data_IF_877955781233
#
_entry.id   IF_877955781233
#
_cell.length_a   1.000
_cell.length_b   1.000
_cell.length_c   1.000
_cell.angle_alpha   90.00
_cell.angle_beta   90.00
_cell.angle_gamma   90.00
#
_symmetry.space_group_name_H-M   'P 1'
#
loop_
_entity.id
_entity.type
_entity.pdbx_description
1 polymer ?
#
# COMPACT_ATOMS: atom_id res chain seq x y z
N UNK A 1 20.38 -10.65 -4.37
CA UNK A 1 19.89 -12.00 -4.26
C UNK A 1 18.71 -12.27 -5.66
N UNK A 2 18.80 -13.16 -5.27
CA UNK A 2 17.07 -13.56 -6.32
C UNK A 2 15.95 -13.87 -5.40
N UNK A 3 14.73 -13.50 -5.45
CA UNK A 3 13.95 -14.23 -4.24
C UNK A 3 13.88 -15.49 -4.41
N UNK A 4 13.18 -16.22 -2.74
CA UNK A 4 13.24 -17.30 -3.17
C UNK A 4 12.33 -18.22 -3.91
N UNK A 5 10.92 -17.50 -4.29
CA UNK A 5 10.07 -17.82 -4.78
C UNK A 5 9.88 -17.66 -6.78
N UNK A 6 9.50 -18.81 -6.92
CA UNK A 6 9.35 -17.74 -8.51
C UNK A 6 8.72 -16.91 -8.64
N UNK A 7 9.34 -15.92 -9.39
CA UNK A 7 8.71 -14.97 -10.16
C UNK A 7 9.21 -14.67 -11.98
N UNK A 8 7.72 -14.10 -12.44
CA UNK A 8 8.13 -13.15 -13.60
C UNK A 8 8.25 -11.36 -13.34
N UNK A 9 8.63 -11.22 -14.54
CA UNK A 9 8.71 -9.33 -14.49
C UNK A 9 7.87 -9.08 -15.87
N UNK A 10 7.29 -7.67 -15.93
CA UNK A 10 7.19 -6.46 -16.68
C UNK A 10 8.10 -5.26 -16.66
N UNK A 11 8.48 -5.17 -17.97
CA UNK A 11 8.93 -3.89 -17.86
C UNK A 11 8.83 -3.27 -19.18
N UNK A 12 9.54 -1.83 -19.08
CA UNK A 12 9.50 -0.83 -20.10
C UNK A 12 10.72 0.07 -20.03
N UNK A 13 10.41 1.08 -20.28
CA UNK A 13 11.70 1.78 -21.03
C UNK A 13 12.03 3.02 -19.85
N UNK A 14 11.15 2.79 -18.55
CA UNK A 14 11.41 3.46 -17.33
C UNK A 14 11.07 2.87 -16.15
N UNK A 15 10.52 1.51 -16.10
CA UNK A 15 10.30 0.36 -14.90
C UNK A 15 10.49 -0.65 -15.20
N UNK A 16 11.08 -1.72 -14.41
CA UNK A 16 10.15 -3.33 -14.23
C UNK A 16 10.28 -3.46 -12.83
N UNK A 17 9.14 -4.15 -12.82
CA UNK A 17 8.23 -4.71 -11.86
C UNK A 17 8.38 -6.20 -11.80
N UNK A 18 8.64 -7.06 -10.25
CA UNK A 18 8.84 -8.28 -10.33
C UNK A 18 7.14 -8.51 -9.41
N UNK A 19 6.97 -9.90 -10.08
CA UNK A 19 5.43 -10.39 -9.37
C UNK A 19 5.86 -12.04 -9.22
N UNK A 20 5.41 -12.44 -8.28
CA UNK A 20 5.38 -13.67 -7.63
C UNK A 20 4.29 -14.74 -8.55
N UNK A 21 4.60 -16.04 -9.22
CA UNK A 21 3.78 -16.78 -10.17
C UNK A 21 3.50 -17.78 -9.92
N UNK A 22 3.53 -18.18 -8.51
CA UNK A 22 2.74 -19.57 -7.64
C UNK A 22 2.01 -19.26 -6.43
N UNK A 23 2.39 -18.10 -5.93
CA UNK A 23 2.01 -17.49 -4.59
C UNK A 23 1.36 -16.22 -4.28
N UNK A 24 0.18 -15.73 -3.76
CA UNK A 24 -0.31 -14.38 -4.22
C UNK A 24 -1.42 -14.01 -4.14
N UNK A 25 -1.91 -13.06 -4.96
CA UNK A 25 -1.38 -11.93 -5.93
C UNK A 25 -0.65 -10.89 -4.93
N UNK A 26 0.57 -11.05 -5.24
CA UNK A 26 2.23 -10.44 -4.87
C UNK A 26 3.12 -9.52 -5.89
N UNK A 27 3.36 -8.11 -5.66
CA UNK A 27 4.53 -7.54 -6.15
C UNK A 27 5.43 -7.61 -5.44
N UNK A 28 6.72 -8.00 -5.97
CA UNK A 28 7.56 -8.34 -5.46
C UNK A 28 9.39 -7.13 -5.68
N UNK A 29 9.47 -6.55 -6.55
CA UNK A 29 10.00 -5.97 -6.82
C UNK A 29 9.45 -5.05 -8.02
N UNK A 30 10.33 -3.42 -7.90
CA UNK A 30 9.76 -2.16 -8.52
C UNK A 30 11.20 -1.79 -8.52
N UNK A 31 11.77 -1.36 -9.74
CA UNK A 31 13.37 -0.76 -10.43
C UNK A 31 12.82 -0.23 -11.50
N UNK A 32 13.32 1.60 -11.10
CA UNK A 32 13.46 2.19 -11.65
C UNK A 32 14.64 2.98 -12.81
N UNK A 33 14.53 3.35 -13.70
CA UNK A 33 16.06 3.33 -14.05
C UNK A 33 16.23 5.01 -13.50
N UNK A 34 17.63 4.91 -13.07
CA UNK A 34 18.30 5.99 -12.24
C UNK A 34 18.11 5.60 -11.00
N UNK A 35 17.35 4.33 -10.65
CA UNK A 35 17.83 4.78 -9.09
C UNK A 35 18.31 3.14 -8.86
N UNK A 36 18.22 3.02 -7.93
CA UNK A 36 19.83 1.74 -7.09
C UNK A 36 18.83 0.91 -6.31
N UNK A 37 18.63 -0.27 -6.83
CA UNK A 37 18.30 -1.51 -6.38
C UNK A 37 16.44 -1.44 -6.20
N UNK A 38 16.35 -2.54 -5.33
CA UNK A 38 14.51 -2.77 -5.47
C UNK A 38 13.65 -1.45 -5.00
N UNK A 39 12.95 -0.92 -5.06
CA UNK A 39 12.33 -0.03 -4.13
C UNK A 39 11.17 -0.29 -3.45
N UNK A 40 11.09 -1.83 -3.54
CA UNK A 40 10.33 -2.04 -2.11
C UNK A 40 11.06 -3.16 -1.20
N UNK A 41 10.29 -3.49 -0.21
CA UNK A 41 11.24 -3.96 1.07
C UNK A 41 11.04 -5.45 0.61
N UNK A 42 11.89 -6.34 0.75
CA UNK A 42 12.08 -7.83 0.85
C UNK A 42 12.39 -8.42 2.10
N UNK A 43 10.97 -8.78 2.75
CA UNK A 43 11.05 -10.01 3.90
C UNK A 43 10.91 -10.92 3.64
N UNK A 44 11.24 -11.87 3.12
CA UNK A 44 11.17 -13.18 2.91
C UNK A 44 10.84 -14.28 4.32
N UNK A 45 11.58 -14.22 5.17
CA UNK A 45 11.69 -14.74 6.33
C UNK A 45 10.70 -14.21 7.55
N UNK A 46 9.70 -13.38 7.16
CA UNK A 46 8.75 -12.68 7.98
C UNK A 46 8.01 -13.42 8.23
N UNK A 47 7.43 -14.43 9.48
CA UNK A 47 6.23 -15.04 8.68
C UNK A 47 5.54 -15.08 10.25
N UNK A 48 4.08 -15.29 10.60
CA UNK A 48 3.40 -15.92 11.71
C UNK A 48 1.76 -16.64 11.53
N UNK A 49 1.91 -17.27 12.35
CA UNK A 49 0.46 -18.02 12.56
C UNK A 49 -0.47 -17.18 12.93
N UNK A 50 -0.98 -17.81 11.30
CA UNK A 50 -3.31 -17.41 11.72
C UNK A 50 -3.78 -18.56 11.85
N UNK A 51 -5.39 -18.11 12.00
CA UNK A 51 -6.33 -19.43 12.05
C UNK A 51 -5.91 -20.03 11.31
N UNK A 52 -5.84 -20.14 9.79
CA UNK A 52 -6.21 -21.01 9.12
C UNK A 52 -4.28 -21.25 7.96
N UNK A 53 -3.34 -21.14 9.28
CA UNK A 53 -2.07 -21.94 8.77
C UNK A 53 -1.08 -20.59 8.76
N UNK A 54 0.11 -20.92 8.36
CA UNK A 54 1.39 -19.69 8.99
C UNK A 54 1.20 -18.79 7.55
N UNK A 55 1.31 -17.49 7.41
CA UNK A 55 0.71 -16.62 6.67
C UNK A 55 2.88 -15.51 6.64
N UNK A 56 3.39 -15.76 5.58
CA UNK A 56 4.49 -14.79 5.15
C UNK A 56 4.60 -13.86 4.41
N UNK A 57 4.78 -12.43 5.29
CA UNK A 57 4.96 -11.05 4.62
C UNK A 57 5.55 -11.13 3.69
N UNK A 58 6.91 -11.71 3.08
CA UNK A 58 7.38 -11.27 1.85
C UNK A 58 7.61 -10.10 1.64
N UNK A 59 7.52 -9.14 1.74
CA UNK A 59 7.30 -8.01 1.32
C UNK A 59 6.85 -7.48 0.60
N UNK A 60 6.95 -6.23 -0.11
CA UNK A 60 6.19 -5.95 -1.46
C UNK A 60 5.28 -5.28 -1.32
N UNK A 61 4.65 -5.63 -2.42
CA UNK A 61 2.43 -4.94 -2.33
C UNK A 61 1.77 -6.19 -2.33
N UNK A 62 0.68 -5.96 -1.82
CA UNK A 62 -0.27 -6.86 -1.11
C UNK A 62 -1.66 -6.63 -1.22
N UNK A 63 -2.44 -7.37 -0.98
CA UNK A 63 -4.12 -6.69 -1.29
C UNK A 63 -4.77 -7.23 -0.04
N UNK A 64 -5.22 -6.94 1.36
CA UNK A 64 -5.82 -7.17 2.00
C UNK A 64 -6.88 -6.72 2.42
N UNK A 65 -7.69 -6.47 3.52
CA UNK A 65 -9.10 -6.94 3.63
C UNK A 65 -9.04 -5.47 5.31
N UNK A 66 -10.04 -5.01 5.13
CA UNK A 66 -9.76 -3.97 6.61
C UNK A 66 -11.21 -3.78 6.90
N UNK A 67 -11.72 -3.92 8.42
CA UNK A 67 -10.81 -3.54 9.50
C UNK A 67 -9.96 -5.17 9.47
N UNK A 68 -8.87 -5.23 10.29
CA UNK A 68 -7.67 -5.98 10.20
C UNK A 68 -8.31 -7.23 10.84
N UNK A 69 -8.37 -8.46 10.42
CA UNK A 69 -8.93 -9.17 11.05
C UNK A 69 -7.71 -10.55 11.00
N UNK A 70 -7.26 -11.14 11.76
CA UNK A 70 -6.18 -12.59 12.03
C UNK A 70 -7.43 -13.13 10.76
N UNK A 71 -8.67 -13.43 10.84
CA UNK A 71 -9.05 -14.70 9.95
C UNK A 71 -9.27 -14.31 8.78
N UNK A 72 -9.28 -12.97 7.97
CA UNK A 72 -9.49 -12.86 6.68
C UNK A 72 -7.63 -12.99 6.72
N UNK A 73 -6.68 -13.06 7.26
CA UNK A 73 -5.05 -13.47 6.87
C UNK A 73 -5.01 -14.85 6.48
N UNK A 74 -4.99 -15.19 5.39
CA UNK A 74 -4.70 -16.71 4.74
C UNK A 74 -3.61 -16.85 4.41
N UNK A 75 -3.34 -17.88 4.26
CA UNK A 75 -1.91 -18.15 3.36
C UNK A 75 -1.88 -18.33 2.07
N UNK A 76 -1.11 -17.38 1.12
CA UNK A 76 -1.04 -16.91 0.05
C UNK A 76 -0.57 -18.04 -1.38
N UNK A 77 -1.57 -19.34 -0.87
CA UNK A 77 -0.83 -20.51 -1.58
C UNK A 77 -2.28 -20.76 -2.83
N UNK A 78 -1.34 -20.85 -3.87
CA UNK A 78 -1.91 -21.00 -5.22
C UNK A 78 -2.08 -19.35 -6.12
N UNK A 79 -1.55 -19.03 -7.15
CA UNK A 79 -1.84 -18.17 -8.16
C UNK A 79 -2.22 -18.52 -9.54
N UNK A 80 -3.18 -17.82 -10.14
CA UNK A 80 -3.86 -17.44 -12.12
C UNK A 80 -2.71 -16.51 -12.37
N UNK A 81 -1.85 -16.94 -13.37
CA UNK A 81 -1.39 -15.50 -14.06
C UNK A 81 -1.78 -15.56 -14.90
N UNK A 82 -2.52 -14.79 -15.26
CA UNK A 82 -2.71 -14.16 -16.84
C UNK A 82 -2.77 -13.09 -17.16
N UNK A 83 -2.33 -13.03 -18.76
CA UNK A 83 -1.92 -11.82 -19.49
C UNK A 83 -2.67 -11.79 -20.18
N UNK A 84 -3.41 -10.04 -20.55
CA UNK A 84 -4.23 -9.50 -21.43
C UNK A 84 -4.22 -8.33 -21.85
N UNK A 85 -3.08 -8.60 -23.03
CA UNK A 85 -2.74 -7.45 -23.84
C UNK A 85 -1.31 -7.10 -22.77
N UNK A 86 -1.47 -5.54 -22.67
CA UNK A 86 -0.15 -5.18 -21.90
C UNK A 86 -0.29 -5.58 -20.05
N UNK A 87 -1.60 -5.70 -20.17
CA UNK A 87 -1.48 -6.22 -18.89
C UNK A 87 -1.52 -7.59 -18.12
N UNK A 88 -1.01 -7.44 -16.82
CA UNK A 88 -0.41 -9.18 -16.07
C UNK A 88 -2.24 -8.95 -15.04
N UNK A 89 -2.64 -10.02 -14.88
CA UNK A 89 -3.88 -10.16 -13.48
C UNK A 89 -3.22 -11.44 -12.97
N UNK A 90 -2.99 -11.01 -11.68
CA UNK A 90 -2.53 -11.97 -10.46
C UNK A 90 -4.16 -12.24 -9.85
N UNK A 91 -4.28 -13.71 -9.64
CA UNK A 91 -5.49 -13.89 -8.98
C UNK A 91 -5.34 -15.14 -7.75
N UNK A 92 -5.99 -14.93 -7.28
CA UNK A 92 -5.40 -16.57 -6.19
C UNK A 92 -7.16 -17.06 -6.27
N UNK A 93 -6.87 -18.53 -5.89
CA UNK A 93 -8.13 -19.52 -5.43
C UNK A 93 -9.10 -18.25 -4.31
N UNK A 94 -10.09 -19.16 -4.14
CA UNK A 94 -10.32 -18.74 -2.95
C UNK A 94 -9.84 -19.33 -1.75
N UNK A 95 -9.72 -18.43 -0.63
CA UNK A 95 -8.87 -18.56 0.33
C UNK A 95 -10.01 -19.49 1.54
N UNK A 96 -9.30 -20.01 2.68
CA UNK A 96 -10.34 -20.48 3.66
C UNK A 96 -11.09 -19.70 4.45
N UNK A 97 -10.88 -17.76 3.97
CA UNK A 97 -11.84 -17.20 5.46
C UNK A 97 -12.41 -16.88 4.22
N UNK A 98 -13.34 -17.63 2.23
CA UNK A 98 -14.07 -17.88 1.41
C UNK A 98 -13.52 -16.08 0.60
N UNK A 99 -12.44 -15.45 0.76
CA UNK A 99 -11.91 -14.01 -0.21
C UNK A 99 -11.20 -14.42 -1.24
N UNK A 100 -11.30 -14.38 -2.50
CA UNK A 100 -10.59 -14.41 -4.17
C UNK A 100 -9.96 -12.92 -3.85
N UNK A 101 -8.91 -12.87 -4.49
CA UNK A 101 -8.28 -11.50 -4.01
C UNK A 101 -7.60 -11.59 -5.44
N UNK A 102 -7.44 -10.50 -6.20
CA UNK A 102 -7.21 -10.09 -7.57
C UNK A 102 -5.97 -8.99 -7.88
N UNK A 103 -5.02 -8.95 -8.37
CA UNK A 103 -4.99 -7.87 -8.99
C UNK A 103 -4.08 -7.49 -10.03
N UNK A 104 -4.18 -6.83 -10.99
CA UNK A 104 -4.10 -5.97 -12.53
C UNK A 104 -3.06 -5.26 -12.33
N UNK A 105 -2.14 -5.55 -13.59
CA UNK A 105 -1.01 -4.49 -13.09
C UNK A 105 -0.40 -4.21 -14.79
N UNK A 106 -0.32 -3.31 -14.84
CA UNK A 106 -0.11 -2.46 -16.09
C UNK A 106 0.57 -1.34 -15.92
N UNK A 107 2.06 -1.23 -16.61
CA UNK A 107 3.03 -0.15 -17.44
C UNK A 107 3.00 0.68 -18.08
N UNK A 108 2.67 2.10 -17.42
CA UNK A 108 2.10 2.74 -18.41
C UNK A 108 3.77 3.77 -18.38
N UNK A 109 4.66 4.71 -18.82
CA UNK A 109 5.84 5.54 -18.76
C UNK A 109 6.27 5.05 -17.60
N UNK A 110 6.76 6.04 -16.76
CA UNK A 110 7.12 6.19 -15.18
C UNK A 110 5.93 5.11 -14.41
N UNK A 111 4.66 4.98 -15.12
CA UNK A 111 3.71 5.02 -13.61
C UNK A 111 3.31 3.37 -13.76
N UNK A 112 2.88 2.71 -12.28
CA UNK A 112 1.90 1.43 -13.03
C UNK A 112 0.80 1.89 -12.34
N UNK A 113 -0.51 0.94 -13.20
CA UNK A 113 -1.55 1.30 -13.14
C UNK A 113 -2.42 0.23 -11.71
N UNK A 114 -2.85 -0.02 -10.93
CA UNK A 114 -3.36 -1.13 -10.25
C UNK A 114 -4.32 -0.86 -10.09
N UNK A 115 -5.00 -2.19 -10.07
CA UNK A 115 -6.48 -2.79 -9.71
C UNK A 115 -6.58 -3.42 -9.06
N UNK A 116 -7.09 -3.80 -8.05
CA UNK A 116 -7.42 -4.20 -6.58
C UNK A 116 -8.91 -5.26 -6.58
N UNK A 117 -9.42 -6.18 -6.70
CA UNK A 117 -10.65 -7.05 -6.64
C UNK A 117 -10.59 -7.78 -5.38
N UNK A 118 -11.56 -7.25 -4.26
CA UNK A 118 -11.76 -8.57 -3.70
C UNK A 118 -13.20 -9.26 -3.51
N UNK A 119 -13.27 -10.21 -3.97
CA UNK A 119 -14.73 -10.97 -4.26
C UNK A 119 -14.91 -12.06 -2.87
N UNK A 120 -16.06 -11.74 -2.17
CA UNK A 120 -16.71 -12.56 -1.54
C UNK A 120 -17.28 -13.89 -2.55
N UNK A 121 -16.99 -14.99 -0.97
CA UNK A 121 -17.71 -16.08 -2.08
C UNK A 121 -18.33 -17.15 -1.13
N UNK A 122 -18.33 -16.80 0.30
CA UNK A 122 -18.96 -17.05 1.83
C UNK A 122 -20.47 -16.81 1.80
N UNK A 123 -21.05 -17.61 2.32
CA UNK A 123 -22.80 -17.73 2.20
C UNK A 123 -23.09 -16.34 3.20
N UNK A 124 -22.93 -15.62 4.27
CA UNK A 124 -23.24 -14.70 4.76
C UNK A 124 -22.91 -13.55 4.04
N UNK A 125 -23.70 -12.20 4.25
CA UNK A 125 -22.97 -11.23 3.84
C UNK A 125 -21.92 -10.42 4.95
N UNK A 126 -20.75 -9.97 4.05
CA UNK A 126 -19.69 -9.27 4.90
C UNK A 126 -19.27 -8.11 4.54
N UNK A 127 -19.27 -7.55 5.77
CA UNK A 127 -18.95 -6.04 5.30
C UNK A 127 -17.04 -5.37 5.75
N UNK A 128 -16.50 -5.30 4.86
CA UNK A 128 -15.16 -5.08 4.11
C UNK A 128 -14.55 -4.10 3.45
N UNK A 129 -13.59 -3.59 3.55
CA UNK A 129 -12.68 -2.13 2.60
C UNK A 129 -11.76 -3.23 2.20
N UNK A 130 -11.27 -3.22 0.51
CA UNK A 130 -9.94 -3.46 0.14
C UNK A 130 -8.83 -2.36 0.89
N UNK A 131 -8.06 -2.92 1.22
CA UNK A 131 -6.51 -2.76 1.68
C UNK A 131 -5.05 -2.89 1.18
N UNK A 132 -4.65 -1.97 0.51
CA UNK A 132 -3.63 -2.05 -0.74
C UNK A 132 -2.51 -1.35 -0.13
N UNK A 133 -1.36 -2.59 0.77
CA UNK A 133 -0.30 -2.06 1.08
C UNK A 133 0.80 -2.27 0.44
N UNK A 134 1.64 -1.14 0.62
CA UNK A 134 2.86 -1.05 0.05
C UNK A 134 4.13 -1.10 0.78
N UNK A 135 5.06 -1.82 1.07
CA UNK A 135 5.98 -2.21 1.68
C UNK A 135 7.51 -1.37 0.86
N UNK A 136 7.84 -0.04 0.98
CA UNK A 136 9.17 0.50 0.54
C UNK A 136 10.47 -0.02 1.66
N UNK A 137 11.79 0.34 1.16
CA UNK A 137 12.71 -0.42 1.78
C UNK A 137 12.69 0.61 2.95
N UNK A 138 13.60 0.83 4.26
CA UNK A 138 14.17 1.49 5.15
C UNK A 138 14.72 2.60 4.34
N UNK A 139 14.87 4.06 5.46
CA UNK A 139 15.84 4.82 4.64
C UNK A 139 15.18 5.92 3.90
N UNK A 140 13.33 6.23 3.61
CA UNK A 140 12.84 6.97 2.74
C UNK A 140 11.99 7.38 4.34
N UNK A 141 11.31 8.15 3.99
CA UNK A 141 10.16 9.66 4.11
C UNK A 141 9.24 9.85 4.09
N UNK A 142 7.83 8.78 4.85
CA UNK A 142 6.94 9.17 4.05
C UNK A 142 6.05 10.04 4.32
N UNK A 143 5.26 10.95 3.09
CA UNK A 143 4.42 12.02 3.09
C UNK A 143 3.12 11.75 3.14
N UNK A 144 1.90 12.18 4.13
CA UNK A 144 0.72 12.13 4.07
C UNK A 144 -0.11 13.51 3.81
N UNK A 145 -0.28 13.97 3.16
CA UNK A 145 -0.86 15.27 3.05
C UNK A 145 -2.34 15.46 3.88
N UNK A 146 -2.11 16.51 4.39
CA UNK A 146 -3.50 16.74 5.47
C UNK A 146 -4.40 17.84 4.85
N UNK A 147 -5.78 17.43 4.83
CA UNK A 147 -6.97 19.07 4.41
C UNK A 147 -6.57 20.18 4.22
N UNK A 148 -6.77 20.84 3.48
CA UNK A 148 -7.14 22.16 3.38
C UNK A 148 -7.23 22.61 4.19
N UNK A 149 -6.75 23.94 4.88
CA UNK A 149 -7.51 24.93 6.11
C UNK A 149 -8.95 25.32 5.94
N UNK A 150 -9.18 25.66 4.98
CA UNK A 150 -10.56 26.26 4.91
C UNK A 150 -11.79 25.56 5.23
N UNK A 151 -12.49 26.49 5.89
CA UNK A 151 -14.01 26.36 6.24
C UNK A 151 -13.79 25.84 8.06
N UNK A 152 -14.91 26.17 8.41
CA UNK A 152 -15.05 25.96 10.15
C UNK A 152 -15.70 24.69 10.81
N UNK A 153 -15.81 23.70 10.68
CA UNK A 153 -15.45 22.04 10.70
C UNK A 153 -14.78 21.51 10.93
N UNK A 154 -14.35 20.54 11.99
CA UNK A 154 -12.89 19.32 11.91
C UNK A 154 -13.31 18.61 10.51
N UNK A 155 -11.95 18.85 9.71
CA UNK A 155 -11.76 17.78 8.71
C UNK A 155 -10.25 17.21 8.93
N UNK A 156 -10.03 17.17 9.75
CA UNK A 156 -8.45 16.69 9.74
C UNK A 156 -8.88 15.73 11.61
N UNK A 157 -8.55 14.13 10.74
CA UNK A 157 -8.05 13.10 12.16
C UNK A 157 -6.87 12.52 12.02
N UNK A 158 -6.39 12.39 12.81
CA UNK A 158 -4.86 11.59 13.12
C UNK A 158 -5.38 10.47 14.16
N UNK A 159 -5.05 9.08 13.62
CA UNK A 159 -5.78 8.23 14.09
C UNK A 159 -4.04 7.17 14.59
N UNK A 160 -3.85 6.69 15.42
CA UNK A 160 -3.45 5.78 16.52
C UNK A 160 -2.98 4.77 16.61
N UNK A 161 -2.37 3.76 16.70
CA UNK A 161 -2.66 2.37 16.64
C UNK A 161 -2.19 2.41 18.17
N UNK A 162 -2.36 1.41 19.11
CA UNK A 162 -2.08 1.50 20.26
C UNK A 162 -0.51 1.19 20.53
N UNK A 163 -0.11 0.62 20.22
CA UNK A 163 1.47 0.53 20.03
C UNK A 163 2.29 1.70 19.45
N UNK A 164 1.09 2.50 18.85
CA UNK A 164 2.08 3.66 18.74
C UNK A 164 2.44 4.81 19.56
N UNK A 165 3.51 5.36 20.29
CA UNK A 165 3.85 6.52 20.90
C UNK A 165 3.91 7.76 20.41
N UNK A 166 3.10 8.67 21.09
CA UNK A 166 2.63 9.99 20.38
C UNK A 166 3.92 10.84 20.07
N UNK A 167 4.83 10.33 21.10
CA UNK A 167 6.01 11.47 20.87
C UNK A 167 7.50 10.23 19.94
N UNK A 168 6.72 9.13 19.19
CA UNK A 168 7.82 8.59 18.53
C UNK A 168 8.65 9.86 17.71
N UNK A 169 9.45 9.92 17.94
CA UNK A 169 10.65 10.49 16.72
C UNK A 169 10.67 10.15 15.27
N UNK A 170 10.49 9.43 15.08
CA UNK A 170 10.22 9.17 14.01
C UNK A 170 8.83 10.12 13.18
N UNK A 171 8.06 10.37 13.94
CA UNK A 171 6.54 10.98 13.34
C UNK A 171 6.74 12.58 13.62
N UNK A 172 6.83 13.10 12.53
CA UNK A 172 6.61 14.78 12.44
C UNK A 172 5.05 15.16 11.97
N UNK A 173 4.65 16.00 12.70
CA UNK A 173 2.95 16.44 12.57
C UNK A 173 3.11 17.73 12.03
N UNK A 174 2.99 18.50 10.71
CA UNK A 174 3.13 19.77 10.85
C UNK A 174 1.41 20.19 10.31
N UNK A 175 1.43 21.33 10.19
CA UNK A 175 -0.27 21.80 9.56
C UNK A 175 -0.60 22.02 8.43
N UNK A 176 0.09 21.35 7.30
CA UNK A 176 0.16 20.69 5.84
C UNK A 176 0.16 19.35 5.14
N UNK A 177 1.25 18.83 6.20
CA UNK A 177 1.56 17.46 6.29
C UNK A 177 1.71 16.41 7.59
N UNK A 178 1.57 15.22 6.99
CA UNK A 178 2.04 14.27 8.38
C UNK A 178 3.37 13.48 7.62
N UNK A 179 4.69 13.03 8.51
CA UNK A 179 5.75 12.55 7.66
C UNK A 179 6.30 11.42 8.49
N UNK A 180 6.27 10.69 8.22
CA UNK A 180 7.05 9.17 9.35
C UNK A 180 8.49 9.13 8.17
N UNK A 181 9.23 9.15 9.40
CA UNK A 181 10.42 8.82 9.13
C UNK A 181 10.43 7.14 8.71
N UNK A 182 11.34 6.43 7.71
CA UNK A 182 11.41 4.90 7.56
C UNK A 182 12.85 4.81 8.25
N UNK A 183 13.20 5.25 9.41
CA UNK A 183 14.11 4.64 10.33
C UNK A 183 13.47 3.20 10.81
N UNK A 184 14.59 2.26 10.61
CA UNK A 184 14.30 0.98 11.65
C UNK A 184 14.23 1.01 13.06
N UNK A 185 13.62 0.31 13.30
CA UNK A 185 13.20 0.11 15.78
C UNK A 185 12.50 -0.66 15.60
N UNK A 186 12.70 -1.24 17.25
CA UNK A 186 11.92 -2.44 18.35
C UNK A 186 10.68 -2.28 17.55
N UNK A 187 10.29 -0.69 18.12
CA UNK A 187 8.78 -0.41 17.69
C UNK A 187 8.30 -0.19 16.74
N UNK A 188 7.29 -0.62 16.20
CA UNK A 188 6.27 0.04 15.69
C UNK A 188 5.50 1.21 15.60
N UNK A 189 5.69 2.08 14.60
CA UNK A 189 4.68 3.35 14.62
C UNK A 189 4.01 3.34 13.58
N UNK A 190 2.52 3.82 13.81
CA UNK A 190 1.53 3.61 12.98
C UNK A 190 0.73 5.16 13.17
N UNK A 191 0.30 5.59 11.92
CA UNK A 191 -0.42 6.78 11.90
C UNK A 191 -1.33 6.91 10.47
N UNK A 192 -2.64 7.18 10.90
CA UNK A 192 -3.50 7.16 9.31
C UNK A 192 -4.28 8.26 9.70
N UNK A 193 -4.89 8.83 8.46
CA UNK A 193 -5.47 10.11 8.19
C UNK A 193 -6.51 9.53 7.52
N UNK A 194 -7.84 10.61 7.32
CA UNK A 194 -8.53 10.34 6.15
C UNK A 194 -8.09 11.44 5.01
N UNK A 195 -7.53 11.11 4.07
CA UNK A 195 -6.81 12.04 3.20
C UNK A 195 -7.97 12.70 2.06
N UNK A 196 -7.86 13.74 1.49
CA UNK A 196 -8.86 14.42 0.93
C UNK A 196 -8.07 14.51 -0.83
N UNK A 197 -6.94 14.57 -0.64
CA UNK A 197 -5.75 15.05 -2.15
C UNK A 197 -5.69 13.85 -2.85
N UNK A 198 -6.09 12.27 -2.27
CA UNK A 198 -5.93 11.03 -3.44
C UNK A 198 -4.56 10.04 -3.22
N UNK A 199 -3.72 11.28 -2.91
CA UNK A 199 -2.37 10.57 -2.60
C UNK A 199 -1.73 10.38 -1.40
N UNK A 200 -0.68 10.05 -1.82
CA UNK A 200 0.46 9.40 -0.93
C UNK A 200 1.87 9.37 -1.10
N UNK A 201 3.18 9.84 -0.43
CA UNK A 201 4.15 9.43 -1.05
C UNK A 201 5.38 9.32 -0.07
N UNK A 202 6.26 8.74 -0.92
CA UNK A 202 7.50 8.28 -0.11
C UNK A 202 8.87 9.04 -0.59
N UNK A 203 10.06 9.84 0.16
CA UNK A 203 10.95 10.17 -0.30
C UNK A 203 12.05 9.21 -0.38
N UNK A 204 12.88 8.37 -1.21
CA UNK A 204 13.72 7.27 -1.34
C UNK A 204 15.24 7.58 -1.41
N UNK A 205 15.60 8.92 -1.25
CA UNK A 205 16.72 9.60 -1.18
C UNK A 205 16.94 9.48 -2.98
N UNK A 206 17.10 8.33 -3.90
CA UNK A 206 17.26 8.55 -5.52
C UNK A 206 15.90 8.73 -6.50
N UNK A 207 14.93 8.25 -5.37
CA UNK A 207 13.32 8.50 -6.15
C UNK A 207 12.35 9.16 -5.40
N UNK A 208 11.50 9.79 -6.04
CA UNK A 208 10.35 9.98 -5.59
C UNK A 208 8.98 8.60 -5.49
N UNK A 209 8.77 8.01 -4.91
CA UNK A 209 7.31 7.12 -4.78
C UNK A 209 6.12 7.90 -4.24
N UNK A 210 5.55 8.00 -5.85
CA UNK A 210 4.03 8.65 -5.52
C UNK A 210 2.68 7.80 -5.70
N UNK A 211 1.98 7.63 -4.83
CA UNK A 211 0.92 6.31 -4.45
C UNK A 211 -0.73 6.89 -4.89
N UNK A 212 -1.04 7.39 -5.86
CA UNK A 212 -2.64 7.74 -6.16
C UNK A 212 -3.54 6.82 -5.88
N UNK A 213 -4.40 7.42 -5.57
CA UNK A 213 -5.77 6.52 -5.46
C UNK A 213 -7.39 7.21 -5.70
N UNK A 214 -8.56 6.09 -5.75
CA UNK A 214 -10.03 6.95 -5.47
C UNK A 214 -10.54 6.94 -4.61
N UNK A 215 -11.10 8.27 -4.03
CA UNK A 215 -11.53 8.73 -2.87
C UNK A 215 -13.32 8.22 -3.44
N UNK A 216 -13.39 8.26 -2.65
CA UNK A 216 -15.20 7.86 -2.27
C UNK A 216 -15.38 9.03 -1.07
N UNK A 217 -15.65 10.57 -1.60
CA UNK A 217 -16.00 11.13 -0.80
C UNK A 217 -16.88 11.47 0.29
N UNK A 218 -18.23 10.00 -0.22
CA UNK A 218 -19.42 9.60 0.96
C UNK A 218 -19.12 8.58 1.84
N UNK A 219 -17.93 7.82 1.35
CA UNK A 219 -17.85 6.53 1.71
C UNK A 219 -17.61 6.76 3.18
N UNK A 220 -18.23 5.49 3.84
CA UNK A 220 -17.44 5.22 5.13
C UNK A 220 -16.23 4.76 4.95
N UNK A 221 -15.27 4.61 6.01
CA UNK A 221 -13.74 4.05 5.84
C UNK A 221 -13.50 3.53 7.06
N UNK A 222 -12.79 2.34 7.18
CA UNK A 222 -12.13 1.88 8.10
C UNK A 222 -11.41 2.60 9.25
N UNK A 223 -10.55 1.76 10.36
CA UNK A 223 -9.85 2.22 11.46
C UNK A 223 -10.31 4.42 11.78
N UNK A 224 -11.33 4.14 12.18
CA UNK A 224 -11.81 5.39 12.96
C UNK A 224 -11.98 6.43 11.20
N UNK A 225 -12.45 5.96 10.23
CA UNK A 225 -12.26 6.85 9.35
C UNK A 225 -10.59 6.94 8.18
N UNK A 226 -10.18 6.13 8.56
CA UNK A 226 -8.64 6.41 7.37
C UNK A 226 -8.61 5.88 6.42
N UNK A 227 -8.29 6.69 5.30
CA UNK A 227 -8.28 6.31 3.97
C UNK A 227 -6.59 5.75 3.51
N UNK A 228 -5.94 6.46 4.55
CA UNK A 228 -4.43 6.56 3.85
C UNK A 228 -3.93 6.18 5.70
N UNK A 229 -2.79 4.97 5.49
CA UNK A 229 -2.39 5.50 6.84
C UNK A 229 -0.71 5.01 6.24
N UNK A 230 0.34 5.01 7.20
CA UNK A 230 1.77 4.67 6.94
C UNK A 230 2.42 4.27 8.27
N UNK A 231 3.18 3.23 8.00
CA UNK A 231 3.28 2.04 9.04
C UNK A 231 5.18 1.73 8.67
N UNK A 232 5.48 1.91 9.97
CA UNK A 232 7.36 1.59 9.73
C UNK A 232 7.62 1.16 11.30
N UNK A 233 8.39 0.09 11.15
CA UNK A 233 9.08 -0.73 11.81
C UNK A 233 11.27 -1.70 11.71
N UNK A 234 11.04 -2.80 11.84
CA UNK A 234 12.32 -3.14 11.93
C UNK A 234 12.68 -3.22 10.23
N UNK A 235 12.19 -3.31 9.29
CA UNK A 235 12.44 -4.20 7.94
C UNK A 235 11.77 -3.28 6.53
N UNK A 236 10.73 -2.39 7.07
CA UNK A 236 10.33 -1.34 6.56
C UNK A 236 9.66 -0.63 6.15
N UNK A 237 9.16 0.48 5.28
CA UNK A 237 8.42 1.74 5.42
C UNK A 237 6.59 0.88 4.74
N UNK A 238 5.69 1.49 5.24
CA UNK A 238 4.61 0.91 4.66
C UNK A 238 3.81 2.32 4.18
N UNK A 239 3.41 1.85 3.11
CA UNK A 239 2.37 3.11 2.38
C UNK A 239 1.10 2.39 2.17
N UNK A 240 -0.01 2.60 2.90
CA UNK A 240 -1.12 1.99 3.02
C UNK A 240 -2.46 2.87 2.43
N UNK A 241 -3.18 2.37 1.24
CA UNK A 241 -4.50 3.16 1.25
C UNK A 241 -5.67 1.94 1.29
N UNK A 242 -6.70 2.60 1.54
CA UNK A 242 -7.78 1.62 1.40
C UNK A 242 -9.27 2.09 1.03
N UNK A 243 -10.44 1.36 0.42
CA UNK A 243 -11.26 1.58 -0.13
C UNK A 243 -12.31 1.94 1.06
N UNK A 244 -13.46 2.21 0.29
CA UNK A 244 -14.50 2.23 1.43
C UNK A 244 -15.12 1.13 1.87
N UNK A 245 -15.61 0.76 3.36
CA UNK A 245 -16.52 -0.25 3.54
C UNK A 245 -17.88 -0.14 2.51
N UNK A 246 -17.37 -1.69 2.07
CA UNK A 246 -19.02 -1.99 1.45
C UNK A 246 -19.38 -3.47 1.62
N UNK A 247 -20.98 -3.37 1.67
CA UNK A 247 -21.41 -4.95 1.96
C UNK A 247 -21.51 -5.85 0.81
N UNK A 248 -20.74 -7.00 1.06
CA UNK A 248 -20.64 -7.83 -0.39
C UNK A 248 -21.49 -9.06 0.59
N UNK A 249 -22.73 -9.51 -0.82
CA UNK A 249 -23.14 -10.91 -0.65
C UNK A 249 -22.51 -11.67 -1.28
N UNK A 250 -22.37 -12.92 -1.46
CA UNK A 250 -21.86 -13.94 -1.77
C UNK A 250 -21.93 -13.94 -3.81
N UNK A 251 -20.47 -13.89 -3.98
CA UNK A 251 -20.19 -13.49 -5.81
C UNK A 251 -19.99 -12.10 -6.00
N UNK A 252 -20.19 -10.49 -4.58
CA UNK A 252 -19.98 -9.46 -5.13
C UNK A 252 -18.59 -9.61 -4.98
N UNK A 253 -18.11 -8.43 -6.17
CA UNK A 253 -16.90 -7.63 -5.75
C UNK A 253 -16.50 -6.29 -5.06
N UNK A 254 -15.65 -5.98 -4.57
CA UNK A 254 -14.87 -4.82 -4.20
C UNK A 254 -14.09 -4.41 -5.48
N UNK A 255 -13.43 -3.31 -5.86
CA UNK A 255 -12.54 -2.26 -6.42
C UNK A 255 -12.19 -1.40 -5.87
N UNK A 256 -10.45 -1.35 -5.75
CA UNK A 256 -10.22 -0.39 -5.23
C UNK A 256 -8.56 -0.13 -6.50
N UNK A 257 -8.90 1.42 -6.83
CA UNK A 257 -7.32 1.37 -8.33
C UNK A 257 -6.58 2.30 -7.33
N UNK A 258 -5.41 2.09 -7.95
CA UNK A 258 -4.18 2.83 -7.87
C UNK A 258 -3.24 3.56 -8.81
N UNK A 259 -2.88 4.49 -8.98
CA UNK A 259 -1.80 4.53 -9.83
C UNK A 259 -0.91 4.91 -9.10
N UNK A 260 0.70 4.05 -9.45
CA UNK A 260 2.12 4.63 -8.35
C UNK A 260 3.09 5.33 -9.21
N UNK A 261 3.73 6.27 -9.48
CA UNK A 261 4.80 7.33 -10.22
C UNK A 261 5.86 6.90 -9.42
N UNK A 262 6.84 6.70 -10.24
CA UNK A 262 8.65 7.00 -9.84
C UNK A 262 9.06 7.97 -10.74
N UNK A 263 9.29 8.78 -9.75
CA UNK A 263 10.10 9.89 -9.77
C UNK A 263 11.80 9.98 -9.86
N UNK A 264 12.30 9.66 -10.65
CA UNK A 264 14.08 9.43 -10.05
C UNK A 264 14.79 10.57 -10.23
N UNK A 265 15.82 11.12 -9.43
CA UNK A 265 16.26 12.38 -8.76
C UNK A 265 16.44 12.92 -7.66
N UNK A 266 16.75 13.55 -6.97
CA UNK A 266 17.72 13.88 -5.68
C UNK A 266 15.99 14.47 -4.78
N UNK A 267 15.74 13.60 -3.75
CA UNK A 267 14.54 13.75 -2.79
C UNK A 267 15.42 13.15 -1.11
N UNK A 268 16.40 14.23 -0.70
CA UNK A 268 16.28 13.93 0.62
C UNK A 268 15.11 14.03 1.83
N UNK A 269 15.66 13.47 2.22
CA UNK A 269 14.28 13.22 3.86
C UNK A 269 13.87 14.09 4.47
N UNK A 270 13.81 15.83 4.02
CA UNK A 270 13.66 16.86 4.71
C UNK A 270 11.99 17.13 4.84
N UNK A 271 11.60 17.98 5.51
CA UNK A 271 10.22 18.57 5.72
C UNK A 271 10.07 19.58 4.32
N UNK A 272 11.30 20.23 4.00
CA UNK A 272 11.49 21.34 3.13
C UNK A 272 11.00 20.59 1.76
N UNK A 273 12.01 19.62 1.51
CA UNK A 273 11.67 18.58 0.52
C UNK A 273 9.89 17.88 0.39
N UNK A 274 9.23 17.74 1.46
CA UNK A 274 8.25 17.23 1.55
C UNK A 274 7.39 18.06 1.37
N UNK A 275 6.96 19.76 1.62
CA UNK A 275 6.50 20.43 1.81
C UNK A 275 6.74 21.20 -0.17
N UNK A 276 7.75 21.05 -0.70
CA UNK A 276 7.97 21.07 -2.21
C UNK A 276 6.82 19.89 -2.67
N UNK A 277 7.07 18.73 -2.78
CA UNK A 277 6.49 17.66 -3.25
C UNK A 277 4.77 17.86 -2.88
N UNK A 278 4.55 17.84 -1.61
CA UNK A 278 2.90 17.97 -1.64
C UNK A 278 2.10 19.13 -2.64
N UNK A 279 3.57 20.30 -2.48
CA UNK A 279 2.77 21.35 -3.17
C UNK A 279 2.68 21.18 -5.17
N UNK A 280 3.68 20.43 -5.66
CA UNK A 280 3.02 20.02 -6.78
C UNK A 280 2.18 18.71 -7.22
N UNK A 281 1.91 18.00 -6.76
CA UNK A 281 1.17 16.64 -5.68
C UNK A 281 -0.13 17.27 -5.78
N UNK A 282 -0.35 18.19 -5.44
CA UNK A 282 -2.02 19.32 -4.89
C UNK A 282 -2.30 19.73 -6.21
N UNK A 283 -1.58 20.07 -6.94
CA UNK A 283 -1.96 20.83 -8.27
C UNK A 283 -1.98 20.26 -9.54
N UNK A 284 -1.54 19.24 -9.68
CA UNK A 284 -1.92 18.26 -10.69
C UNK A 284 -2.69 17.24 -10.74
#
# INVERSE_FOLDING_TARGET
>A
MSYPLPFASIENNFLRLDYLTTTGPRIVGLYAVGAQGNLLAETPDVHWPTPHGEYYLRGGHRLWTAPEDPFYTCPEDGLDVMQDGDKVILKSPVDEAGLEKEISIQLDGNCVELEHHVTWRGDDPIELAPWAITQLRLGGMAILPLPDTDGLLPNRNLVLWPYTQIQDERLELHDDVILLQGAGGERACKIGNRNSHGWVACLLGEALFVKRFTINASGAYPDLGCNVEAYVKDTCIELETLGSITTLKSGDSVTHAESWQVITGTYPSTLETARKVSKQLSYS
#
